data_IF_850546275277
#
_entry.id   IF_850546275277
#
_cell.length_a   1.000
_cell.length_b   1.000
_cell.length_c   1.000
_cell.angle_alpha   90.00
_cell.angle_beta   90.00
_cell.angle_gamma   90.00
#
_symmetry.space_group_name_H-M   'P 1'
#
loop_
_entity.id
_entity.type
_entity.pdbx_description
1 polymer ?
#
# COMPACT_ATOMS: atom_id res chain seq x y z
N UNK A 1 -6.34 -6.06 -4.19
CA UNK A 1 -7.17 -7.31 -4.42
C UNK A 1 -7.21 -7.39 -5.99
N UNK A 2 -6.48 -8.65 -6.37
CA UNK A 2 -6.43 -9.34 -7.50
C UNK A 2 -6.34 -11.16 -6.93
N UNK A 3 -6.47 -11.16 -5.68
CA UNK A 3 -6.76 -12.55 -5.35
C UNK A 3 -7.95 -13.03 -5.50
N UNK A 4 -9.57 -12.34 -5.56
CA UNK A 4 -10.42 -13.24 -5.55
C UNK A 4 -10.90 -13.86 -6.93
N UNK A 5 -10.70 -12.81 -8.23
CA UNK A 5 -10.50 -12.56 -9.33
C UNK A 5 -9.82 -13.82 -9.79
N UNK A 6 -8.17 -14.23 -9.63
CA UNK A 6 -7.35 -14.99 -9.65
C UNK A 6 -7.95 -16.75 -9.05
N UNK A 7 -8.34 -16.38 -8.08
CA UNK A 7 -8.78 -17.82 -7.32
C UNK A 7 -9.65 -18.31 -8.05
N UNK A 8 -10.59 -17.56 -8.73
CA UNK A 8 -11.66 -17.81 -9.61
C UNK A 8 -11.35 -18.47 -10.67
N UNK A 9 -10.70 -18.09 -11.42
CA UNK A 9 -10.29 -18.46 -12.99
C UNK A 9 -8.71 -19.94 -12.37
N UNK A 10 -8.69 -19.64 -11.44
CA UNK A 10 -7.34 -20.79 -11.13
C UNK A 10 -8.58 -22.23 -10.49
N UNK A 11 -9.27 -22.04 -10.07
CA UNK A 11 -10.07 -23.45 -9.31
C UNK A 11 -11.34 -23.62 -10.57
N UNK A 12 -11.91 -22.49 -10.70
CA UNK A 12 -13.51 -23.60 -11.83
C UNK A 12 -12.62 -23.92 -12.53
N UNK A 13 -11.73 -23.59 -13.75
CA UNK A 13 -11.04 -24.56 -15.09
C UNK A 13 -9.83 -25.58 -14.91
N UNK A 14 -9.70 -25.66 -13.34
CA UNK A 14 -8.98 -26.89 -13.35
C UNK A 14 -9.92 -28.24 -13.37
N UNK A 15 -9.05 -29.17 -14.07
CA UNK A 15 -9.56 -30.77 -13.31
C UNK A 15 -9.51 -31.05 -12.15
N UNK A 16 -10.24 -31.85 -11.83
CA UNK A 16 -11.18 -32.40 -10.51
C UNK A 16 -9.67 -33.11 -10.15
N UNK A 17 -8.38 -33.67 -10.59
CA UNK A 17 -7.27 -34.25 -10.38
C UNK A 17 -6.22 -32.91 -10.11
N UNK A 18 -6.37 -31.66 -10.77
CA UNK A 18 -5.25 -31.13 -10.71
C UNK A 18 -5.49 -29.77 -9.65
N UNK A 19 -6.77 -29.70 -9.51
CA UNK A 19 -7.38 -28.70 -8.38
C UNK A 19 -6.95 -29.41 -7.04
N UNK A 20 -6.97 -30.84 -6.87
CA UNK A 20 -6.84 -31.96 -5.52
C UNK A 20 -5.17 -31.60 -5.58
N UNK A 21 -4.34 -31.01 -5.80
CA UNK A 21 -2.91 -30.83 -5.84
C UNK A 21 -2.69 -29.57 -5.28
N UNK A 22 -3.57 -28.23 -5.70
CA UNK A 22 -3.62 -26.90 -5.65
C UNK A 22 -3.83 -26.47 -4.08
N UNK A 23 -3.19 -25.94 -3.07
CA UNK A 23 -3.16 -25.15 -2.33
C UNK A 23 -3.57 -23.49 -2.51
N UNK A 24 -4.24 -22.59 -1.85
CA UNK A 24 -4.27 -21.27 -1.82
C UNK A 24 -3.69 -20.81 -0.40
N UNK A 25 -2.86 -20.14 -0.16
CA UNK A 25 -2.10 -19.27 0.81
C UNK A 25 -2.68 -17.97 0.72
N UNK A 26 -2.99 -17.89 1.55
CA UNK A 26 -3.43 -15.82 1.52
C UNK A 26 -2.41 -15.21 2.32
N UNK A 27 -1.39 -14.77 1.56
CA UNK A 27 -0.72 -13.26 1.74
C UNK A 27 -1.31 -12.16 2.36
N UNK A 28 -2.16 -12.32 3.65
CA UNK A 28 -2.92 -11.19 3.74
C UNK A 28 -2.15 -10.39 5.07
N UNK A 29 -2.04 -8.46 4.95
CA UNK A 29 -1.50 -8.34 6.22
C UNK A 29 -2.63 -8.52 7.14
N UNK A 30 -2.33 -8.67 8.44
CA UNK A 30 -3.49 -8.81 9.64
C UNK A 30 -4.11 -6.83 9.78
N UNK A 31 -5.24 -7.14 10.19
CA UNK A 31 -6.04 -5.93 9.80
C UNK A 31 -5.35 -5.30 10.66
N UNK A 32 -4.77 -5.76 12.05
CA UNK A 32 -4.06 -4.90 13.17
C UNK A 32 -3.75 -6.02 13.91
N UNK A 33 -1.93 -5.75 14.23
CA UNK A 33 -1.06 -6.86 14.93
C UNK A 33 -1.87 -6.64 16.32
N UNK A 34 -2.73 -7.36 16.56
CA UNK A 34 -2.95 -7.75 18.20
C UNK A 34 -1.79 -6.76 19.23
N UNK A 35 -2.23 -6.22 19.83
CA UNK A 35 -1.03 -5.73 20.63
C UNK A 35 -0.47 -4.30 20.43
N UNK A 36 -0.47 -4.03 18.94
CA UNK A 36 -0.28 -2.76 19.09
C UNK A 36 -0.68 -0.85 19.86
N UNK A 37 0.12 -0.74 20.41
CA UNK A 37 -0.42 0.52 20.67
C UNK A 37 0.03 1.52 19.67
N UNK A 38 -0.95 2.60 18.98
CA UNK A 38 -1.19 3.35 18.09
C UNK A 38 -0.79 4.59 19.84
N UNK A 39 0.47 5.34 19.64
CA UNK A 39 0.44 6.24 20.38
C UNK A 39 -0.84 7.23 19.96
N UNK A 40 -1.18 8.00 21.11
CA UNK A 40 -2.28 9.37 20.72
C UNK A 40 -1.49 9.91 19.36
N UNK A 41 -1.76 10.49 18.20
CA UNK A 41 -1.38 11.20 17.45
C UNK A 41 -1.63 12.53 18.06
N UNK A 42 -0.31 13.47 18.33
CA UNK A 42 -0.13 14.93 18.54
C UNK A 42 -0.76 15.50 17.49
N UNK A 43 -2.23 16.18 17.46
CA UNK A 43 -2.85 16.42 16.67
C UNK A 43 -2.70 17.69 15.50
N UNK A 44 -1.67 17.76 15.15
CA UNK A 44 -1.12 18.70 14.06
C UNK A 44 -1.86 19.11 12.61
N UNK A 45 -2.90 17.92 12.81
CA UNK A 45 -3.57 18.12 11.48
C UNK A 45 -4.04 16.81 11.16
N UNK A 46 -4.30 16.27 9.66
CA UNK A 46 -4.08 15.48 8.95
C UNK A 46 -3.02 14.72 8.47
N UNK A 47 -3.07 13.51 8.39
CA UNK A 47 -1.69 13.27 7.88
C UNK A 47 -1.72 12.00 6.75
N UNK A 48 -1.44 12.53 5.53
CA UNK A 48 -2.03 11.36 4.19
C UNK A 48 0.22 10.85 4.22
N UNK A 49 -0.46 9.17 4.46
CA UNK A 49 0.50 8.27 4.43
C UNK A 49 0.78 7.29 3.21
N UNK A 50 1.73 7.81 2.47
CA UNK A 50 2.36 6.43 1.42
C UNK A 50 3.49 5.86 1.69
N UNK A 51 3.13 4.70 1.57
CA UNK A 51 3.81 3.45 2.50
C UNK A 51 4.72 2.23 1.41
N UNK A 52 5.36 1.75 1.49
CA UNK A 52 5.90 0.65 0.66
C UNK A 52 7.75 0.62 0.61
N UNK A 53 8.18 -0.37 -0.40
CA UNK A 53 9.48 -0.29 -0.61
C UNK A 53 9.74 0.75 -1.09
N UNK A 54 10.52 1.57 -0.87
CA UNK A 54 11.03 2.80 -1.76
C UNK A 54 12.15 2.57 -3.01
N UNK A 55 12.43 1.37 -2.39
CA UNK A 55 13.82 0.70 -3.48
C UNK A 55 13.08 -0.20 -4.50
N UNK A 56 11.58 -0.57 -4.79
CA UNK A 56 10.54 -0.63 -5.94
C UNK A 56 10.51 0.50 -6.41
N UNK A 57 11.04 0.97 -7.73
CA UNK A 57 11.01 1.33 -8.77
C UNK A 57 9.59 2.50 -8.92
N UNK A 58 8.43 1.23 -8.94
CA UNK A 58 7.29 1.54 -8.97
C UNK A 58 6.60 2.59 -8.05
N UNK A 59 7.07 2.24 -6.69
CA UNK A 59 6.57 2.98 -5.65
C UNK A 59 6.95 4.28 -5.39
N UNK A 60 8.39 4.41 -6.52
CA UNK A 60 8.91 5.86 -6.18
C UNK A 60 8.61 6.80 -7.57
N UNK A 61 8.51 6.30 -8.31
CA UNK A 61 7.45 6.60 -9.35
C UNK A 61 6.22 7.30 -9.08
N UNK A 62 5.31 6.38 -8.40
CA UNK A 62 4.39 6.96 -7.93
C UNK A 62 4.36 7.83 -6.84
N UNK A 63 5.43 7.91 -6.20
CA UNK A 63 5.70 9.07 -4.85
C UNK A 63 5.60 10.16 -5.66
N UNK A 64 6.77 10.38 -6.26
CA UNK A 64 7.26 11.40 -7.33
C UNK A 64 6.22 12.00 -8.10
N UNK A 65 5.71 11.08 -8.99
CA UNK A 65 4.18 11.88 -9.75
C UNK A 65 3.65 12.27 -8.73
N UNK A 66 2.78 11.66 -7.84
CA UNK A 66 1.87 12.13 -6.71
C UNK A 66 2.32 13.52 -5.95
N UNK A 67 3.47 13.56 -5.74
CA UNK A 67 3.35 14.93 -4.83
C UNK A 67 4.05 15.62 -6.50
N UNK A 68 4.02 15.68 -7.46
CA UNK A 68 4.37 16.97 -8.40
C UNK A 68 3.48 16.98 -9.22
N UNK A 69 2.21 16.51 -9.23
CA UNK A 69 0.84 16.57 -9.98
C UNK A 69 -0.09 16.73 -8.98
N UNK A 70 -0.56 16.20 -7.52
CA UNK A 70 -1.61 16.12 -6.51
C UNK A 70 -1.17 16.98 -5.71
N UNK A 71 -0.01 16.99 -4.89
CA UNK A 71 0.29 17.87 -4.05
C UNK A 71 -0.16 19.28 -3.79
N UNK A 72 0.51 19.72 -4.80
CA UNK A 72 -0.11 21.40 -4.85
C UNK A 72 -1.51 21.79 -5.05
N UNK A 73 -2.24 20.77 -5.74
CA UNK A 73 -3.79 21.10 -5.53
C UNK A 73 -4.28 20.85 -4.26
N UNK A 74 -3.92 19.41 -3.72
CA UNK A 74 -4.89 19.33 -2.01
C UNK A 74 -4.21 20.54 -0.89
N UNK A 75 -2.80 20.72 -1.26
CA UNK A 75 -2.33 21.69 -0.24
C UNK A 75 -2.58 23.27 -0.77
N UNK A 76 -3.43 23.50 -1.62
CA UNK A 76 -4.38 25.01 -2.18
C UNK A 76 -5.64 24.92 -1.23
N UNK A 77 -5.87 23.54 -1.06
CA UNK A 77 -7.75 23.03 -1.03
C UNK A 77 -7.24 22.88 0.88
N UNK A 78 -6.30 22.55 1.54
CA UNK A 78 -6.20 21.79 2.76
C UNK A 78 -4.37 21.93 3.14
N UNK A 79 -4.21 23.15 3.80
CA UNK A 79 -2.90 23.73 4.00
C UNK A 79 -2.70 23.08 5.75
N UNK A 80 -3.31 22.76 6.07
CA UNK A 80 -2.99 21.99 7.14
C UNK A 80 -2.44 20.44 6.91
N UNK A 81 -2.92 19.67 6.10
CA UNK A 81 -2.40 18.24 5.78
C UNK A 81 -0.98 18.51 5.87
N UNK A 82 -0.41 17.30 6.54
CA UNK A 82 1.24 16.58 6.54
C UNK A 82 1.19 15.91 5.82
N UNK A 83 2.02 14.96 4.43
CA UNK A 83 2.78 14.52 3.88
C UNK A 83 3.43 13.58 4.42
N UNK A 84 3.44 11.87 4.61
CA UNK A 84 4.72 11.23 4.96
C UNK A 84 5.06 10.47 4.32
N UNK A 85 5.99 10.27 3.20
CA UNK A 85 6.51 8.97 2.67
C UNK A 85 7.54 8.05 3.18
N UNK A 86 6.79 6.99 4.30
CA UNK A 86 7.30 5.91 5.07
C UNK A 86 7.82 4.68 4.14
N UNK A 87 9.16 4.22 4.19
CA UNK A 87 9.38 2.62 3.73
C UNK A 87 10.91 2.83 3.64
N UNK A 88 11.29 1.13 3.24
CA UNK A 88 12.26 1.18 3.55
C UNK A 88 13.28 1.33 1.70
N UNK A 89 14.61 1.43 2.10
CA UNK A 89 15.51 1.53 1.10
C UNK A 89 15.16 2.50 0.38
N UNK A 90 14.71 3.84 0.52
CA UNK A 90 14.55 5.11 -0.21
C UNK A 90 15.76 5.38 -1.28
N UNK A 91 14.75 5.46 -2.54
CA UNK A 91 15.81 5.77 -3.97
C UNK A 91 16.24 7.25 -4.03
N UNK A 92 16.65 8.14 -4.41
CA UNK A 92 17.46 9.28 -4.30
C UNK A 92 16.32 10.08 -4.72
N UNK A 93 15.08 10.25 -5.21
CA UNK A 93 14.16 11.18 -5.56
C UNK A 93 12.71 10.87 -4.56
N UNK A 94 13.03 10.14 -3.52
CA UNK A 94 12.14 10.18 -2.72
C UNK A 94 12.77 9.79 -0.91
N UNK A 95 14.35 10.24 -1.24
CA UNK A 95 15.06 10.52 0.08
C UNK A 95 14.93 12.04 0.63
#
# INVERSE_FOLDING_TARGET
MVCDRDRRVLIEDLSTEVASRVSTVHLAVPERLEGAEVPPAEAEGPVLALTGNLGYFVNADAATWWLREVWPLLRAARPDVRVVVAGDRPARAVR
#
